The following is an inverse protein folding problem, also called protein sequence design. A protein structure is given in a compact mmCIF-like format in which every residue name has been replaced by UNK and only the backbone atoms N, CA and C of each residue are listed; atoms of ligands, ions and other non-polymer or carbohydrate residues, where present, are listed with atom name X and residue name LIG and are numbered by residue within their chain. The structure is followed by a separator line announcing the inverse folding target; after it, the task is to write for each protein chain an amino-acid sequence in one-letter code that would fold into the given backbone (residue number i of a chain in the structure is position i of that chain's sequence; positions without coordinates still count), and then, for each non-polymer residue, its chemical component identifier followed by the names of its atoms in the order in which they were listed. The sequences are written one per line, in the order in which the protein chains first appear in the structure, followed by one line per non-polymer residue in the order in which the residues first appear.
data_IF_372306396911
#
_entry.id   IF_372306396911
#
_cell.length_a   1.000
_cell.length_b   1.000
_cell.length_c   1.000
_cell.angle_alpha   90.00
_cell.angle_beta   90.00
_cell.angle_gamma   90.00
#
_symmetry.space_group_name_H-M   'P 1'
#
loop_
_entity.id
_entity.type
_entity.pdbx_description
1 polymer ?
#
# COMPACT_ATOMS: atom_id res chain seq x y z
N UNK A 1 -3.76 -14.15 -0.35
CA UNK A 1 -4.11 -13.60 -1.41
C UNK A 1 -5.02 -15.04 -2.21
N UNK A 2 -5.68 -15.17 -3.20
CA UNK A 2 -6.31 -16.19 -3.74
C UNK A 2 -5.54 -16.10 -5.52
N UNK A 3 -4.40 -17.23 -6.15
CA UNK A 3 -4.07 -16.98 -7.58
C UNK A 3 -4.87 -17.76 -7.96
N UNK A 4 -6.01 -18.55 -8.09
CA UNK A 4 -6.90 -18.66 -8.57
C UNK A 4 -8.02 -19.31 -7.89
N UNK A 5 -9.17 -20.58 -8.69
CA UNK A 5 -10.04 -21.07 -7.90
C UNK A 5 -9.67 -22.15 -6.98
N UNK A 6 -9.50 -22.20 -5.11
CA UNK A 6 -9.28 -23.12 -4.33
C UNK A 6 -7.70 -23.32 -4.22
N UNK A 7 -6.93 -22.09 -4.93
CA UNK A 7 -5.95 -21.57 -4.71
C UNK A 7 -5.46 -20.30 -3.83
N UNK A 8 -5.48 -21.01 -2.38
CA UNK A 8 -5.33 -19.92 -1.58
C UNK A 8 -4.54 -20.58 -0.55
N UNK A 9 -3.54 -19.53 0.21
CA UNK A 9 -2.66 -20.23 1.40
C UNK A 9 -3.66 -20.08 2.48
N UNK A 10 -4.75 -19.20 2.62
CA UNK A 10 -5.73 -19.15 3.91
C UNK A 10 -6.75 -18.85 3.70
N UNK A 11 -7.66 -19.41 3.48
CA UNK A 11 -9.09 -18.67 3.10
C UNK A 11 -9.64 -18.20 4.46
N UNK A 12 -9.21 -16.98 4.68
CA UNK A 12 -10.01 -16.10 5.70
C UNK A 12 -11.37 -15.29 5.53
N UNK A 13 -12.40 -15.48 6.35
CA UNK A 13 -13.61 -14.83 6.21
C UNK A 13 -13.51 -13.39 6.21
N UNK A 14 -12.79 -12.75 6.96
CA UNK A 14 -12.08 -11.46 7.57
C UNK A 14 -10.65 -10.72 6.15
N UNK A 15 -10.60 -11.13 5.59
CA UNK A 15 -9.34 -11.27 4.47
C UNK A 15 -8.89 -9.68 3.82
N UNK A 16 -10.09 -9.32 3.84
CA UNK A 16 -9.84 -7.36 3.43
C UNK A 16 -9.76 -6.82 4.34
N UNK A 17 -10.29 -7.08 5.58
CA UNK A 17 -9.89 -6.31 6.89
C UNK A 17 -8.23 -6.91 7.49
N UNK A 18 -7.97 -8.02 6.95
CA UNK A 18 -6.56 -8.13 7.42
C UNK A 18 -5.71 -7.74 7.07
N UNK A 19 -5.68 -6.93 5.24
CA UNK A 19 -4.56 -6.59 4.55
C UNK A 19 -4.47 -4.75 4.76
N UNK A 20 -5.43 -4.64 5.24
CA UNK A 20 -5.71 -2.70 5.82
C UNK A 20 -5.22 -2.86 6.90
N UNK A 21 -5.54 -4.14 7.66
CA UNK A 21 -4.08 -3.81 8.99
C UNK A 21 -2.66 -4.27 9.02
N UNK A 22 -2.18 -5.23 8.07
CA UNK A 22 -1.16 -5.00 7.97
C UNK A 22 -0.38 -3.43 6.67
N UNK A 23 -1.47 -3.37 6.02
CA UNK A 23 -1.14 -1.54 5.35
C UNK A 23 -0.43 -0.92 6.46
N UNK A 24 -1.29 -0.66 7.27
CA UNK A 24 -1.51 0.47 8.23
C UNK A 24 -0.09 0.10 9.14
N UNK A 25 0.42 -1.34 9.48
CA UNK A 25 1.57 -1.10 10.11
C UNK A 25 2.94 -0.54 9.35
N UNK A 26 2.87 -1.08 7.99
CA UNK A 26 3.74 -0.58 7.04
C UNK A 26 4.32 0.99 7.54
N UNK A 27 3.38 2.11 7.52
CA UNK A 27 3.54 3.56 7.74
C UNK A 27 4.37 3.43 9.39
N UNK A 28 4.13 2.46 10.47
CA UNK A 28 4.97 2.93 11.27
C UNK A 28 6.57 2.65 11.40
N UNK A 29 6.88 1.55 10.72
CA UNK A 29 8.33 1.31 9.55
C UNK A 29 8.80 2.48 9.37
N UNK A 30 8.14 3.26 8.67
CA UNK A 30 8.92 4.36 8.25
C UNK A 30 8.76 5.59 9.02
N UNK A 31 8.08 5.79 10.09
CA UNK A 31 8.43 6.53 10.97
C UNK A 31 9.49 6.35 12.33
N UNK A 32 9.32 4.96 12.08
CA UNK A 32 10.59 4.73 13.52
C UNK A 32 11.93 4.54 13.06
N UNK A 33 11.93 4.31 11.54
CA UNK A 33 13.00 4.40 10.64
C UNK A 33 13.69 6.21 10.51
N UNK A 34 12.70 6.87 10.36
CA UNK A 34 13.29 8.25 10.50
C UNK A 34 13.51 8.50 11.88
N UNK A 35 13.09 8.37 12.65
CA UNK A 35 13.32 8.59 14.39
C UNK A 35 14.92 7.99 14.69
N UNK A 36 15.28 6.55 14.16
CA UNK A 36 16.30 6.24 14.65
C UNK A 36 17.76 6.69 13.35
N UNK A 37 17.06 7.57 12.82
CA UNK A 37 18.11 8.66 11.72
C UNK A 37 18.28 10.10 12.84
N UNK A 38 19.85 9.96 13.45
CA UNK A 38 20.49 11.01 13.96
C UNK A 38 20.44 12.31 13.30
N UNK A 39 19.99 12.30 12.49
CA UNK A 39 19.82 13.92 11.67
C UNK A 39 18.43 14.51 11.88
N UNK A 40 18.22 15.66 12.21
CA UNK A 40 17.15 16.36 12.24
C UNK A 40 16.60 16.65 11.06
N UNK A 41 17.08 16.39 10.06
CA UNK A 41 16.83 16.10 8.36
C UNK A 41 16.26 15.30 7.93
N UNK A 42 16.68 14.13 8.62
CA UNK A 42 16.37 12.65 8.34
C UNK A 42 14.58 13.04 8.68
N UNK A 43 14.69 13.14 10.47
CA UNK A 43 13.43 13.14 10.95
C UNK A 43 12.15 13.74 10.27
N UNK A 44 12.55 14.80 9.37
CA UNK A 44 11.58 16.22 8.97
C UNK A 44 10.99 15.21 7.51
N UNK A 45 11.72 15.04 7.34
CA UNK A 45 11.69 14.06 5.81
C UNK A 45 10.72 12.71 6.23
N UNK A 46 10.77 11.78 7.11
CA UNK A 46 10.02 10.77 7.23
C UNK A 46 8.70 10.89 8.11
N UNK A 47 8.53 12.43 8.15
CA UNK A 47 7.28 13.16 8.98
C UNK A 47 6.66 13.20 7.43
N UNK A 48 6.97 14.05 6.82
CA UNK A 48 6.44 14.34 5.45
C UNK A 48 6.19 12.80 4.50
N UNK A 49 6.82 11.99 4.23
CA UNK A 49 6.30 10.85 4.13
C UNK A 49 5.26 10.01 4.59
N UNK A 50 5.43 9.80 6.16
CA UNK A 50 4.52 9.57 6.90
C UNK A 50 2.86 10.56 6.83
N UNK A 51 2.81 11.07 6.80
CA UNK A 51 1.58 12.26 6.93
C UNK A 51 1.29 11.88 5.39
N UNK A 52 2.04 11.88 4.33
CA UNK A 52 1.45 11.11 2.70
C UNK A 52 0.84 10.07 2.65
N UNK A 53 1.65 9.45 3.76
CA UNK A 53 1.30 7.81 3.43
C UNK A 53 -0.01 7.14 4.50
N UNK A 54 -0.41 7.88 5.27
CA UNK A 54 -1.23 8.32 6.01
C UNK A 54 -2.77 8.37 5.47
N UNK A 55 -2.36 10.16 4.25
CA UNK A 55 -3.44 10.43 3.58
C UNK A 55 -4.07 9.49 3.02
N UNK A 56 -3.28 8.81 1.68
CA UNK A 56 -3.40 7.93 0.76
C UNK A 56 -4.11 6.56 1.42
N UNK A 57 -3.56 6.48 2.60
CA UNK A 57 -4.58 5.04 3.19
C UNK A 57 -5.77 5.25 3.34
N UNK A 58 -6.31 6.50 3.98
CA UNK A 58 -7.66 7.02 4.39
C UNK A 58 -8.52 6.52 2.65
N UNK A 59 -7.66 7.04 1.79
CA UNK A 59 -8.52 7.40 0.10
C UNK A 59 -8.86 5.37 -0.06
N UNK A 60 -7.24 4.92 -0.14
CA UNK A 60 -7.22 3.75 -0.43
C UNK A 60 -8.30 2.35 0.43
N UNK A 61 -8.46 3.06 1.74
CA UNK A 61 -9.08 2.04 2.32
C UNK A 61 -11.02 2.49 2.11
N UNK A 62 -10.54 3.43 1.79
CA UNK A 62 -12.57 4.25 1.30
C UNK A 62 -12.85 3.57 -0.28
N UNK A 63 -11.83 3.16 -0.95
CA UNK A 63 -12.22 2.55 -2.35
C UNK A 63 -12.66 1.26 -2.17
N UNK A 64 -11.96 0.75 -1.48
CA UNK A 64 -12.22 -0.94 -0.91
C UNK A 64 -13.48 -0.93 -0.50
N UNK A 65 -13.75 -0.35 0.42
CA UNK A 65 -15.36 -0.23 1.46
C UNK A 65 -16.15 0.09 0.19
N UNK A 66 -15.96 1.20 -0.99
CA UNK A 66 -17.24 1.25 -1.66
C UNK A 66 -17.54 -0.16 -2.41
N UNK A 67 -15.85 -1.11 -2.82
CA UNK A 67 -16.29 -2.46 -3.31
C UNK A 67 -16.91 -3.33 -2.60
N UNK A 68 -16.72 -3.46 -1.26
CA UNK A 68 -17.40 -4.38 -0.41
C UNK A 68 -18.44 -3.92 0.00
N UNK A 69 -19.65 -2.61 -0.35
CA UNK A 69 -20.92 -2.28 -0.42
C UNK A 69 -21.50 -3.40 -1.63
N UNK A 70 -20.55 -3.14 -3.20
CA UNK A 70 -21.45 -4.01 -4.03
C UNK A 70 -21.11 -5.42 -4.07
N UNK A 71 -20.01 -6.32 -3.09
CA UNK A 71 -19.92 -7.27 -3.02
C UNK A 71 -20.68 -8.53 -1.72
N UNK A 72 -21.05 -7.44 -0.67
CA UNK A 72 -21.22 -7.91 0.78
C UNK A 72 -20.83 -9.16 1.57
N UNK A 73 -19.41 -9.21 1.29
CA UNK A 73 -18.58 -10.23 1.52
C UNK A 73 -17.31 -9.71 1.60
N UNK A 74 -16.46 -9.88 2.83
CA UNK A 74 -15.14 -9.77 2.96
C UNK A 74 -13.57 -10.77 2.73
N UNK A 75 -14.41 -12.23 2.34
CA UNK A 75 -13.51 -12.76 1.69
C UNK A 75 -13.04 -12.64 0.20
N UNK A 76 -11.72 -12.75 0.07
CA UNK A 76 -11.25 -12.63 -1.09
C UNK A 76 -11.93 -13.55 -2.79
N UNK A 77 -12.14 -14.88 -1.85
CA UNK A 77 -12.13 -15.80 -2.77
C UNK A 77 -13.77 -15.45 -3.23
N UNK A 78 -14.79 -15.22 -2.74
CA UNK A 78 -16.41 -14.48 -2.95
C UNK A 78 -16.31 -13.34 -3.67
N UNK A 79 -15.38 -12.53 -3.10
CA UNK A 79 -15.11 -11.78 -4.06
C UNK A 79 -15.19 -11.34 -5.63
N UNK A 80 -13.90 -12.05 -6.18
CA UNK A 80 -13.69 -12.69 -7.15
C UNK A 80 -14.66 -13.37 -8.23
N UNK A 81 -15.74 -14.35 -7.79
CA UNK A 81 -16.78 -15.00 -7.85
C UNK A 81 -17.95 -14.24 -7.91
N UNK A 82 -18.04 -12.86 -7.62
CA UNK A 82 -18.63 -11.83 -7.82
C UNK A 82 -18.64 -11.63 -9.40
N UNK A 83 -17.56 -11.44 -9.56
CA UNK A 83 -16.52 -10.44 -10.92
C UNK A 83 -16.73 -10.89 -11.70
N UNK A 84 -17.32 -12.17 -11.66
CA UNK A 84 -17.36 -13.17 -12.83
C UNK A 84 -18.39 -12.60 -13.86
N UNK A 85 -19.14 -12.20 -13.73
CA UNK A 85 -20.53 -11.50 -14.80
C UNK A 85 -19.78 -9.92 -15.54
N UNK A 86 -19.24 -9.28 -14.81
CA UNK A 86 -18.65 -8.21 -15.13
C UNK A 86 -17.60 -7.58 -14.10
N UNK A 87 -16.39 -7.00 -14.84
CA UNK A 87 -15.25 -6.79 -13.99
C UNK A 87 -15.93 -5.38 -12.92
N UNK A 88 -15.38 -4.83 -11.98
CA UNK A 88 -15.91 -3.73 -11.00
C UNK A 88 -15.13 -2.91 -11.68
N UNK A 89 -13.89 -3.12 -12.51
CA UNK A 89 -13.28 -1.93 -12.96
C UNK A 89 -14.13 -0.72 -14.30
N UNK A 90 -15.19 -1.77 -15.08
CA UNK A 90 -16.21 -1.18 -15.82
C UNK A 90 -17.25 -0.39 -15.48
N UNK A 91 -17.99 -0.78 -14.00
CA UNK A 91 -19.16 0.41 -13.83
C UNK A 91 -18.26 1.05 -12.65
N UNK A 92 -16.96 0.90 -12.23
CA UNK A 92 -16.22 1.77 -11.31
C UNK A 92 -15.19 2.78 -11.50
N UNK A 93 -15.10 2.61 -12.72
CA UNK A 93 -13.79 3.39 -13.42
C UNK A 93 -13.42 4.71 -12.98
N UNK A 94 -13.91 5.77 -12.53
CA UNK A 94 -13.65 6.62 -11.36
C UNK A 94 -12.71 6.10 -10.24
N UNK A 95 -13.48 5.12 -9.78
CA UNK A 95 -13.03 4.43 -8.30
C UNK A 95 -11.89 3.87 -8.66
N UNK A 96 -11.63 3.06 -9.90
CA UNK A 96 -10.92 2.57 -10.15
C UNK A 96 -9.19 3.61 -10.42
N UNK A 97 -9.80 4.37 -11.10
CA UNK A 97 -7.99 5.70 -11.22
C UNK A 97 -7.75 6.33 -9.63
N UNK A 98 -8.91 6.44 -9.28
CA UNK A 98 -8.37 6.69 -7.68
C UNK A 98 -8.26 5.80 -6.55
N UNK A 99 -7.95 5.12 -6.91
CA UNK A 99 -7.13 3.32 -5.99
C UNK A 99 -6.19 3.39 -6.86
N UNK A 100 -6.04 3.24 -8.18
CA UNK A 100 -4.80 3.22 -8.66
C UNK A 100 -3.76 4.62 -7.86
N UNK A 101 -4.03 5.86 -8.05
CA UNK A 101 -3.34 6.86 -7.98
C UNK A 101 -3.16 6.42 -6.51
N UNK A 102 -3.83 5.96 -5.56
CA UNK A 102 -3.69 5.86 -4.12
C UNK A 102 -2.59 4.75 -3.98
N UNK A 103 -2.51 3.69 -4.35
CA UNK A 103 -1.68 2.78 -4.58
C UNK A 103 0.05 3.67 -5.15
N UNK A 104 -0.21 4.39 -6.18
CA UNK A 104 1.13 4.53 -6.50
C UNK A 104 1.85 5.95 -5.38
N UNK A 105 0.69 6.42 -4.96
CA UNK A 105 1.19 7.14 -3.51
C UNK A 105 1.79 6.59 -1.77
N UNK A 106 1.26 5.78 -2.09
CA UNK A 106 1.41 4.36 -1.14
C UNK A 106 2.78 3.81 -1.30
N UNK A 107 3.25 3.55 -2.59
CA UNK A 107 4.08 2.47 -2.98
C UNK A 107 5.60 4.04 -3.09
N UNK A 108 5.19 4.89 -2.37
CA UNK A 108 6.02 6.10 -2.71
C UNK A 108 6.58 6.37 -4.26
N UNK A 109 6.13 6.17 -5.18
CA UNK A 109 6.55 6.07 -6.40
C UNK A 109 6.30 7.26 -7.39
N UNK A 110 7.26 7.22 -7.96
CA UNK A 110 7.32 8.68 -9.13
C UNK A 110 5.64 9.03 -9.98
N UNK A 111 5.09 9.47 -9.71
CA UNK A 111 5.18 11.19 -9.62
C UNK A 111 5.57 11.57 -7.83
N UNK A 112 5.33 10.16 -6.66
CA UNK A 112 4.78 10.93 -5.29
C UNK A 112 6.06 10.48 -4.61
N UNK A 113 6.89 10.60 -4.94
CA UNK A 113 8.64 10.69 -4.53
C UNK A 113 8.69 11.38 -3.89
N UNK A 114 7.79 12.14 -2.65
CA UNK A 114 8.38 12.77 -1.47
C UNK A 114 9.50 12.80 -0.88
N UNK A 115 10.09 11.28 -0.86
CA UNK A 115 10.80 10.70 0.38
C UNK A 115 12.41 10.36 -0.14
N UNK A 116 12.54 9.49 -1.32
CA UNK A 116 13.37 9.50 -1.90
C UNK A 116 13.84 10.41 -2.66
N UNK A 117 12.90 11.10 -3.14
CA UNK A 117 13.92 12.50 -3.90
C UNK A 117 14.59 13.20 -2.99
N UNK A 118 16.56 12.88 -3.81
CA UNK A 118 17.65 13.47 -3.72
C UNK A 118 18.09 14.72 -3.72
N UNK A 119 16.96 14.96 -4.30
CA UNK A 119 17.16 16.03 -4.69
C UNK A 119 16.76 17.78 -3.82
N UNK A 120 15.89 17.27 -2.75
CA UNK A 120 15.10 17.87 -1.98
C UNK A 120 15.93 18.50 0.03
N UNK A 121 16.36 16.55 0.23
CA UNK A 121 16.79 16.52 1.53
C UNK A 121 18.17 15.61 1.22
N UNK A 122 19.24 15.86 1.51
CA UNK A 122 20.18 14.99 1.28
C UNK A 122 19.80 13.08 1.22
N UNK A 123 19.60 12.15 0.94
CA UNK A 123 19.26 11.21 1.53
C UNK A 123 18.82 10.58 2.78
N UNK A 124 17.39 11.79 3.08
CA UNK A 124 16.81 10.99 3.77
C UNK A 124 17.22 10.17 4.75
N UNK A 125 16.28 9.33 5.22
CA UNK A 125 16.50 8.36 6.34
C UNK A 125 17.70 6.85 5.96
N UNK A 126 17.88 7.27 4.73
CA UNK A 126 18.70 6.42 3.69
C UNK A 126 20.62 6.10 3.74
N UNK A 127 20.73 7.97 4.60
CA UNK A 127 21.92 8.01 4.63
C UNK A 127 22.88 7.75 5.91
N UNK A 128 22.33 6.88 6.77
CA UNK A 128 22.63 6.93 7.83
C UNK A 128 22.69 5.60 8.76
N UNK A 129 21.93 4.64 7.51
CA UNK A 129 21.41 3.19 7.64
C UNK A 129 22.55 1.96 7.18
N UNK A 130 22.81 1.07 8.11
CA UNK A 130 23.69 0.12 7.26
C UNK A 130 23.05 -0.53 5.67
N UNK A 131 23.83 -1.54 5.24
CA UNK A 131 23.76 -1.65 3.81
C UNK A 131 22.37 -2.71 4.00
N UNK A 132 22.73 -3.61 4.83
CA UNK A 132 21.97 -4.77 5.31
C UNK A 132 20.42 -3.85 5.55
N UNK A 133 20.16 -2.92 5.94
CA UNK A 133 18.78 -2.40 6.55
C UNK A 133 18.41 -1.49 5.01
N UNK A 134 18.89 -0.71 4.18
CA UNK A 134 19.08 -0.61 2.77
C UNK A 134 18.46 -1.39 2.04
N UNK A 135 19.22 -2.70 2.12
CA UNK A 135 18.30 -4.03 1.29
C UNK A 135 16.75 -4.19 1.61
N UNK A 136 16.55 -4.08 2.76
CA UNK A 136 15.38 -4.57 3.55
C UNK A 136 14.34 -3.42 3.46
N UNK A 137 14.67 -2.29 3.19
CA UNK A 137 13.75 -1.05 2.66
C UNK A 137 13.36 -1.27 0.85
N UNK A 138 14.47 -1.68 0.35
CA UNK A 138 14.34 -1.83 -1.24
C UNK A 138 12.89 -3.35 -1.40
N UNK A 139 13.77 -4.39 -0.62
CA UNK A 139 12.76 -5.46 -0.31
C UNK A 139 11.39 -5.30 0.20
N UNK A 140 11.34 -4.45 1.52
CA UNK A 140 9.78 -4.47 1.69
C UNK A 140 9.01 -3.17 0.74
N UNK A 141 9.69 -2.44 -0.12
CA UNK A 141 8.97 -1.42 -1.31
C UNK A 141 8.71 -2.01 -2.11
N UNK A 142 9.15 -3.56 -2.64
CA UNK A 142 9.02 -4.06 -4.29
C UNK A 142 7.89 -5.42 -3.25
N UNK A 143 7.67 -5.76 -2.40
CA UNK A 143 7.02 -6.67 -1.95
C UNK A 143 5.50 -5.48 -1.45
N UNK A 144 5.16 -4.69 -1.41
CA UNK A 144 4.15 -3.96 -1.41
C UNK A 144 3.71 -3.77 -2.41
N UNK A 145 4.46 -3.41 -3.23
CA UNK A 145 4.18 -2.94 -4.59
C UNK A 145 3.47 -4.41 -5.37
N UNK A 146 3.75 -5.86 -4.96
CA UNK A 146 3.04 -6.76 -5.92
C UNK A 146 1.99 -7.18 -4.94
N UNK A 147 1.59 -6.96 -3.71
CA UNK A 147 0.84 -7.29 -2.40
C UNK A 147 -0.55 -6.12 -3.13
N UNK A 148 -0.02 -5.24 -3.50
CA UNK A 148 -1.55 -3.57 -3.49
C UNK A 148 -1.83 -3.99 -5.46
N UNK A 149 -0.72 -4.52 -6.35
CA UNK A 149 -0.93 -4.43 -7.57
C UNK A 149 -1.88 -5.48 -8.43
N UNK A 150 -1.81 -6.88 -7.30
CA UNK A 150 -2.59 -7.64 -7.84
C UNK A 150 -4.19 -7.40 -8.05
N UNK A 151 -4.89 -7.04 -9.43
CA UNK A 151 -5.92 -6.56 -9.65
C UNK A 151 -7.13 -7.30 -9.17
N UNK A 152 -7.03 -8.92 -8.69
CA UNK A 152 -8.05 -9.60 -8.84
C UNK A 152 -9.31 -9.15 -7.87
N UNK A 153 -9.18 -7.86 -7.06
CA UNK A 153 -9.76 -7.68 -5.82
C UNK A 153 -11.22 -6.59 -7.02
N UNK A 154 -10.94 -5.75 -8.16
CA UNK A 154 -11.59 -4.87 -8.67
C UNK A 154 -11.82 -5.39 -10.11
#
# INVERSE_FOLDING_TARGET
MPFGTGLVIGDYPLGLYFTLAIGALGIYGVLLAGWSANSKYAFIGSLRSTAQLISYELVFSSCLLAVLFLCGTLNYTRMIETQQAVWFIFPLLPLFVMYFISVLAETNRTPFDLVEAESELVSGFMTEHGSLVFVFFFLGEYSSIEDIICPNYL
#
